data_IF_609118697738
#
_entry.id   IF_609118697738
#
_cell.length_a   1.000
_cell.length_b   1.000
_cell.length_c   1.000
_cell.angle_alpha   90.00
_cell.angle_beta   90.00
_cell.angle_gamma   90.00
#
_symmetry.space_group_name_H-M   'P 1'
#
loop_
_entity.id
_entity.type
_entity.pdbx_description
1 polymer ?
#
# COMPACT_ATOMS: atom_id res chain seq x y z
N UNK A 1 -40.33 12.08 13.06
CA UNK A 1 -39.53 12.09 12.54
C UNK A 1 -38.61 13.57 11.69
N UNK A 2 -38.04 14.22 12.23
CA UNK A 2 -37.92 15.72 11.59
C UNK A 2 -37.16 15.39 10.59
N UNK A 3 -37.67 16.31 9.79
CA UNK A 3 -36.73 16.55 8.50
C UNK A 3 -35.95 17.81 8.65
N UNK A 4 -34.68 18.12 8.47
CA UNK A 4 -34.34 19.46 8.35
C UNK A 4 -33.50 19.69 6.82
N UNK A 5 -34.17 20.37 6.00
CA UNK A 5 -33.39 20.95 4.49
C UNK A 5 -32.26 21.49 4.62
N UNK A 6 -31.40 20.74 3.66
CA UNK A 6 -30.20 21.79 3.42
C UNK A 6 -29.74 21.68 1.89
N UNK A 7 -29.99 23.12 1.83
CA UNK A 7 -29.82 23.58 0.71
C UNK A 7 -28.94 22.63 -0.67
N UNK A 8 -28.96 22.33 -1.78
CA UNK A 8 -28.06 21.78 -2.39
C UNK A 8 -26.39 22.66 -2.55
N UNK A 9 -26.63 23.89 -2.33
CA UNK A 9 -25.19 24.29 -2.36
C UNK A 9 -24.60 24.44 -0.98
N UNK A 10 -25.33 24.51 0.39
CA UNK A 10 -24.68 24.05 1.46
C UNK A 10 -24.73 22.54 1.67
N UNK A 11 -25.62 21.29 1.09
CA UNK A 11 -24.80 19.98 1.25
C UNK A 11 -23.65 20.08 0.38
N UNK A 12 -23.23 20.40 -0.97
CA UNK A 12 -22.14 20.84 -1.86
C UNK A 12 -20.95 20.89 -1.04
N UNK A 13 -21.05 21.94 0.08
CA UNK A 13 -19.81 22.45 0.21
C UNK A 13 -18.84 21.95 1.45
N UNK A 14 -19.12 20.57 1.75
CA UNK A 14 -18.20 19.09 1.93
C UNK A 14 -17.62 18.39 0.97
N UNK A 15 -18.22 18.87 -0.28
CA UNK A 15 -17.78 17.52 -1.02
C UNK A 15 -16.95 18.86 -2.53
N UNK A 16 -16.96 19.98 -1.91
CA UNK A 16 -16.13 20.58 -3.36
C UNK A 16 -14.53 20.12 -3.69
N UNK A 17 -13.79 19.54 -4.36
CA UNK A 17 -13.06 19.31 -4.45
C UNK A 17 -12.39 20.74 -4.33
N UNK A 18 -11.70 21.55 -3.18
CA UNK A 18 -11.05 22.11 -2.48
C UNK A 18 -9.86 22.38 -3.68
N UNK A 19 -9.88 23.37 -4.99
CA UNK A 19 -8.22 23.63 -5.31
C UNK A 19 -7.27 23.82 -4.75
N UNK A 20 -5.86 23.15 -4.70
CA UNK A 20 -5.08 23.28 -3.99
C UNK A 20 -4.52 24.66 -4.09
N UNK A 21 -4.51 25.60 -2.93
CA UNK A 21 -3.77 27.18 -3.28
C UNK A 21 -2.05 27.19 -3.48
N UNK A 22 -2.39 28.31 -4.46
CA UNK A 22 -1.01 28.56 -5.18
C UNK A 22 0.20 28.59 -4.00
N UNK A 23 -0.04 28.79 -2.70
CA UNK A 23 1.03 28.66 -1.06
C UNK A 23 1.11 26.84 -1.04
N UNK A 24 0.24 26.28 -1.06
CA UNK A 24 -0.08 24.69 -1.04
C UNK A 24 0.53 24.13 -2.10
N UNK A 25 0.82 24.58 -3.14
CA UNK A 25 1.43 24.16 -4.81
C UNK A 25 2.66 24.30 -4.75
N UNK A 26 3.10 25.25 -4.19
CA UNK A 26 4.72 25.73 -3.56
C UNK A 26 5.02 25.08 -2.84
N UNK A 27 4.68 24.99 -1.73
CA UNK A 27 4.53 23.81 -0.62
C UNK A 27 5.50 22.76 -0.69
N UNK A 28 4.38 21.95 -1.34
CA UNK A 28 4.33 20.89 -2.43
C UNK A 28 5.59 20.56 -3.14
N UNK A 29 5.98 21.49 -4.65
CA UNK A 29 6.83 21.62 -5.08
C UNK A 29 8.12 21.63 -4.16
N UNK A 30 8.15 22.67 -3.09
CA UNK A 30 9.80 22.36 -2.12
C UNK A 30 9.75 21.22 -1.59
N UNK A 31 9.11 20.71 -0.83
CA UNK A 31 8.69 19.30 -0.66
C UNK A 31 9.33 17.77 -1.24
N UNK A 32 8.57 18.13 -2.04
CA UNK A 32 8.66 17.37 -3.33
C UNK A 32 10.64 17.45 -3.94
N UNK A 33 10.89 18.59 -4.41
CA UNK A 33 12.49 18.60 -4.73
C UNK A 33 12.97 18.35 -3.96
N UNK A 34 13.30 18.31 -2.06
CA UNK A 34 13.76 18.00 -1.21
C UNK A 34 13.57 16.65 -0.99
N UNK A 35 12.53 15.61 -0.81
CA UNK A 35 12.42 14.49 -1.26
C UNK A 35 13.34 13.68 -2.51
N UNK A 36 13.23 13.98 -3.67
CA UNK A 36 13.72 13.49 -4.60
C UNK A 36 15.23 14.09 -4.62
N UNK A 37 16.04 15.25 -3.79
CA UNK A 37 17.25 15.69 -3.90
C UNK A 37 18.06 14.75 -2.83
N UNK A 38 17.56 14.62 -1.76
CA UNK A 38 17.64 13.56 -0.52
C UNK A 38 17.23 11.80 -0.75
N UNK A 39 16.35 11.39 -1.65
CA UNK A 39 16.07 9.80 -2.11
C UNK A 39 17.60 9.56 -2.73
N UNK A 40 17.95 10.25 -3.71
CA UNK A 40 19.29 10.10 -4.86
C UNK A 40 20.68 9.74 -3.73
N UNK A 41 20.90 10.28 -2.35
CA UNK A 41 21.71 10.14 -1.95
C UNK A 41 22.43 9.07 -1.44
N UNK A 42 21.61 8.53 -1.05
CA UNK A 42 21.78 6.72 -0.44
C UNK A 42 20.63 6.03 -0.91
N UNK A 43 21.10 4.79 -1.43
CA UNK A 43 19.90 3.80 -1.98
C UNK A 43 20.26 2.93 -0.87
N UNK A 44 19.85 2.58 0.36
CA UNK A 44 19.37 1.84 1.05
C UNK A 44 17.95 1.88 1.59
N UNK A 45 17.25 0.76 1.45
CA UNK A 45 16.10 0.69 1.72
C UNK A 45 15.53 1.41 3.38
N UNK A 46 16.37 1.38 4.29
CA UNK A 46 15.40 1.61 5.52
C UNK A 46 15.57 3.26 4.80
N UNK A 47 16.78 3.87 4.69
CA UNK A 47 16.47 5.15 4.38
C UNK A 47 15.34 5.79 3.35
N UNK A 48 15.57 5.18 1.97
CA UNK A 48 13.98 5.57 1.06
C UNK A 48 12.57 5.17 1.94
N UNK A 49 12.24 4.23 2.57
CA UNK A 49 11.54 4.30 3.83
C UNK A 49 11.23 5.61 4.56
N UNK A 50 12.48 5.65 5.41
CA UNK A 50 11.95 7.32 6.00
C UNK A 50 11.95 8.36 5.31
N UNK A 51 12.96 8.40 3.90
CA UNK A 51 12.71 9.43 3.12
C UNK A 51 10.82 9.69 2.52
N UNK A 52 9.85 8.86 2.31
CA UNK A 52 8.63 8.60 1.68
C UNK A 52 7.83 8.78 2.76
N UNK A 53 8.25 8.20 4.26
CA UNK A 53 7.13 8.82 5.13
C UNK A 53 7.17 9.87 5.73
N UNK A 54 8.67 10.68 5.46
CA UNK A 54 8.30 12.15 6.18
C UNK A 54 7.98 12.94 4.78
N UNK A 55 7.86 12.35 3.37
CA UNK A 55 7.09 13.51 2.74
C UNK A 55 6.06 12.87 2.75
N UNK A 56 5.02 11.97 2.75
CA UNK A 56 3.88 11.67 2.90
C UNK A 56 3.31 12.71 4.42
N UNK A 57 3.78 12.17 5.35
CA UNK A 57 3.89 13.25 6.60
C UNK A 57 4.04 14.68 6.76
N UNK A 58 4.88 15.20 5.90
CA UNK A 58 4.94 16.60 6.09
C UNK A 58 3.94 16.98 4.57
N UNK A 59 3.56 16.38 3.77
CA UNK A 59 2.65 16.73 2.49
C UNK A 59 1.66 17.21 2.76
N UNK A 60 0.99 15.50 3.37
CA UNK A 60 -0.66 15.30 3.25
C UNK A 60 -0.80 14.74 4.85
N UNK A 61 0.14 15.55 5.98
CA UNK A 61 -0.32 15.37 7.21
C UNK A 61 -0.75 13.85 7.80
N UNK A 62 -0.36 12.85 6.84
CA UNK A 62 -1.36 10.87 7.34
C UNK A 62 -0.31 10.80 8.37
N UNK A 63 -1.06 10.01 9.37
CA UNK A 63 -0.49 9.19 10.53
C UNK A 63 0.01 7.65 9.71
N UNK A 64 1.12 7.87 9.65
CA UNK A 64 2.45 7.14 9.14
C UNK A 64 2.73 6.32 10.19
N UNK A 65 2.73 5.15 10.53
CA UNK A 65 3.50 3.83 11.52
C UNK A 65 4.25 2.92 10.66
N UNK A 66 5.32 2.69 11.52
CA UNK A 66 5.76 1.17 11.04
C UNK A 66 5.73 -0.10 12.15
N UNK A 67 4.76 -1.04 11.81
CA UNK A 67 4.00 -1.87 12.47
C UNK A 67 3.90 -2.95 12.35
N UNK A 68 4.81 -4.23 12.84
CA UNK A 68 4.78 -5.39 12.38
C UNK A 68 4.77 -5.40 11.09
N UNK A 69 6.32 -5.84 10.82
CA UNK A 69 6.29 -6.87 9.42
C UNK A 69 6.36 -6.06 8.15
N UNK A 70 5.89 -5.05 7.59
CA UNK A 70 5.60 -4.20 7.09
C UNK A 70 6.06 -2.60 7.06
N UNK A 71 6.68 -2.83 6.06
CA UNK A 71 7.72 -1.14 6.24
C UNK A 71 6.66 -0.06 6.44
N UNK A 72 5.56 0.08 6.19
CA UNK A 72 4.47 1.24 6.49
C UNK A 72 3.28 1.34 6.27
N UNK A 73 2.27 1.98 6.97
CA UNK A 73 0.43 2.12 6.73
C UNK A 73 0.35 3.17 7.26
N UNK A 74 -0.80 3.71 6.28
CA UNK A 74 -1.38 5.10 6.80
C UNK A 74 -2.50 4.42 7.53
N UNK A 75 -2.84 5.07 8.56
CA UNK A 75 -4.40 4.69 9.45
C UNK A 75 -4.84 5.92 9.79
N UNK A 76 -6.28 5.34 9.78
CA UNK A 76 -7.21 6.32 10.07
C UNK A 76 -8.13 5.40 11.30
N UNK A 77 -8.51 6.39 12.21
CA UNK A 77 -9.37 5.98 13.44
C UNK A 77 -8.86 4.40 13.79
N UNK A 78 -7.05 4.47 13.91
CA UNK A 78 -6.20 3.24 13.84
C UNK A 78 -6.35 2.21 13.53
N UNK A 79 -6.88 2.17 12.38
CA UNK A 79 -7.25 1.24 11.81
C UNK A 79 -6.42 1.48 9.99
N UNK A 80 -5.59 0.53 9.74
CA UNK A 80 -5.27 0.66 8.46
C UNK A 80 -5.48 1.02 7.51
N UNK A 81 -5.53 1.96 6.73
CA UNK A 81 -6.44 2.18 5.09
C UNK A 81 -5.23 2.16 3.83
N UNK A 82 -3.96 2.24 3.94
CA UNK A 82 -3.37 2.19 2.87
C UNK A 82 -1.58 1.34 3.78
N UNK A 83 -1.25 0.09 2.61
CA UNK A 83 0.05 -0.60 3.09
C UNK A 83 0.86 -0.03 2.25
N UNK A 84 2.11 0.02 2.78
CA UNK A 84 3.33 1.13 2.10
C UNK A 84 4.13 -0.40 1.87
N UNK A 85 4.85 -0.99 0.63
CA UNK A 85 6.07 -1.40 0.83
C UNK A 85 6.86 -0.47 -0.21
N UNK A 86 8.12 -0.29 0.63
CA UNK A 86 9.07 0.56 0.24
C UNK A 86 10.47 -0.32 0.00
N UNK A 87 10.92 -0.03 -1.38
CA UNK A 87 12.04 -0.79 -1.49
C UNK A 87 12.99 0.34 -2.19
N UNK A 88 14.03 0.26 -2.19
CA UNK A 88 15.36 1.34 -2.50
C UNK A 88 15.28 0.75 -4.71
N UNK A 89 15.53 1.50 -4.50
CA UNK A 89 15.54 1.98 -6.10
C UNK A 89 16.71 1.22 -6.95
N UNK A 90 17.79 0.68 -6.39
CA UNK A 90 18.52 -0.65 -7.63
C UNK A 90 18.05 -2.25 -6.74
N UNK A 91 17.09 -2.19 -6.02
CA UNK A 91 16.54 -3.57 -6.17
C UNK A 91 15.33 -4.40 -6.99
N UNK A 92 15.93 -4.63 -8.13
CA UNK A 92 15.33 -5.31 -9.63
C UNK A 92 14.78 -6.79 -9.04
N UNK A 93 15.37 -6.93 -8.19
CA UNK A 93 14.94 -8.73 -7.86
C UNK A 93 13.43 -8.50 -6.94
N UNK A 94 13.45 -7.55 -5.90
CA UNK A 94 12.07 -7.41 -5.26
C UNK A 94 11.08 -6.61 -5.59
N UNK A 95 11.47 -5.55 -6.79
CA UNK A 95 10.76 -4.51 -6.94
C UNK A 95 10.04 -4.98 -8.09
N UNK A 96 8.77 -4.61 -8.84
CA UNK A 96 8.57 -4.96 -10.38
C UNK A 96 9.14 -4.26 -11.14
N UNK A 97 9.91 -5.25 -12.50
CA UNK A 97 10.55 -5.48 -13.23
C UNK A 97 10.18 -4.28 -13.99
N UNK A 98 8.95 -3.85 -14.60
CA UNK A 98 8.41 -3.10 -15.66
C UNK A 98 6.99 -2.38 -15.01
N UNK A 99 6.19 -1.36 -15.68
CA UNK A 99 5.29 -0.66 -15.89
C UNK A 99 4.03 -1.84 -15.93
N UNK A 100 4.41 -2.97 -16.69
CA UNK A 100 2.99 -3.53 -16.81
C UNK A 100 2.38 -4.70 -15.92
N UNK A 101 3.68 -5.31 -15.33
CA UNK A 101 3.97 -6.21 -14.84
C UNK A 101 4.28 -6.01 -12.86
N UNK A 102 3.36 -6.07 -11.97
CA UNK A 102 3.54 -5.75 -10.76
C UNK A 102 3.96 -6.72 -9.96
N UNK A 103 4.10 -7.63 -10.53
CA UNK A 103 4.45 -9.57 -9.85
C UNK A 103 6.15 -9.48 -9.54
N UNK A 104 6.07 -8.86 -8.12
CA UNK A 104 7.18 -8.85 -7.53
C UNK A 104 7.21 -9.96 -5.93
N UNK A 105 8.25 -9.95 -5.43
CA UNK A 105 8.22 -9.98 -3.59
C UNK A 105 7.71 -9.06 -3.11
N UNK A 106 7.81 -7.45 -3.16
CA UNK A 106 7.37 -6.56 -2.96
C UNK A 106 5.10 -6.51 -2.43
N UNK A 107 5.11 -7.18 -3.75
CA UNK A 107 3.79 -7.45 -3.99
C UNK A 107 3.42 -8.56 -3.35
N UNK A 108 3.67 -9.59 -2.93
CA UNK A 108 4.07 -10.79 -1.97
C UNK A 108 3.96 -10.77 -0.88
N UNK A 109 4.89 -9.99 -0.29
CA UNK A 109 4.31 -9.44 1.09
C UNK A 109 3.93 -8.09 1.72
N UNK A 110 3.50 -7.49 0.80
CA UNK A 110 2.13 -6.51 0.50
C UNK A 110 0.51 -7.56 1.19
N UNK A 111 0.81 -8.69 -0.11
CA UNK A 111 -0.42 -9.46 -0.22
C UNK A 111 -1.06 -10.09 1.25
N UNK A 112 0.32 -10.68 1.76
CA UNK A 112 0.42 -11.39 2.66
C UNK A 112 -0.17 -10.34 4.00
N UNK A 113 0.39 -9.48 4.32
CA UNK A 113 -0.11 -8.07 5.00
C UNK A 113 -1.37 -7.88 4.85
N UNK A 114 -1.88 -7.59 3.59
CA UNK A 114 -3.20 -7.46 3.65
C UNK A 114 -4.23 -8.66 4.12
N UNK A 115 -3.68 -9.90 4.26
CA UNK A 115 -4.72 -10.70 4.41
C UNK A 115 -4.88 -10.72 5.57
N UNK A 116 -3.84 -10.58 6.23
CA UNK A 116 -3.25 -10.96 7.54
C UNK A 116 -4.36 -9.90 8.84
N UNK A 117 -4.46 -8.64 8.15
CA UNK A 117 -5.30 -7.16 8.34
C UNK A 117 -7.36 -7.88 8.08
N UNK A 118 -7.12 -8.22 7.28
CA UNK A 118 -8.04 -8.61 6.49
C UNK A 118 -8.66 -9.82 7.40
N UNK A 119 -8.21 -10.89 7.86
CA UNK A 119 -8.19 -12.07 9.01
C UNK A 119 -8.49 -11.68 10.58
N UNK A 120 -8.01 -10.14 10.73
CA UNK A 120 -8.25 -9.84 11.91
C UNK A 120 -9.42 -8.65 12.08
N UNK A 121 -10.06 -9.01 11.14
CA UNK A 121 -11.61 -7.88 10.85
C UNK A 121 -11.11 -6.95 10.62
N UNK A 122 -10.15 -6.14 9.54
CA UNK A 122 -9.75 -5.02 9.05
C UNK A 122 -10.57 -5.43 7.52
N UNK A 123 -11.38 -4.78 7.17
CA UNK A 123 -12.20 -4.82 6.04
C UNK A 123 -12.06 -3.08 5.13
N UNK A 124 -11.13 -2.16 5.75
CA UNK A 124 -11.18 -1.06 5.24
C UNK A 124 -10.26 -0.30 4.81
N UNK A 125 -9.17 -1.43 4.32
CA UNK A 125 -8.09 -1.33 3.69
C UNK A 125 -8.20 -0.38 2.07
N UNK A 126 -7.94 0.27 1.62
CA UNK A 126 -8.57 1.15 0.03
C UNK A 126 -7.05 0.99 -0.55
N UNK A 127 -5.87 0.88 -0.42
CA UNK A 127 -4.62 0.54 -0.93
C UNK A 127 -3.67 -0.46 -0.61
N UNK A 128 -3.16 -0.62 -1.78
CA UNK A 128 -1.80 -0.98 -1.18
C UNK A 128 -0.84 -0.61 -2.26
N UNK A 129 0.59 0.40 -2.02
CA UNK A 129 1.16 0.91 -2.54
C UNK A 129 2.64 0.39 -2.52
N UNK A 130 3.25 -0.58 -3.38
CA UNK A 130 4.68 -0.60 -3.86
C UNK A 130 5.24 0.75 -4.64
N UNK A 131 6.48 1.16 -3.19
CA UNK A 131 7.08 1.54 -4.02
C UNK A 131 8.75 1.98 -3.41
N UNK A 132 9.51 2.92 -4.69
CA UNK A 132 10.62 3.22 -4.59
C UNK A 132 10.15 4.77 -4.66
N UNK A 133 11.80 5.68 -4.49
CA UNK A 133 11.16 7.15 -4.70
C UNK A 133 10.83 7.52 -5.73
N UNK A 134 10.84 7.31 -7.06
CA UNK A 134 10.46 7.63 -8.10
C UNK A 134 9.42 6.33 -8.98
N UNK A 135 8.85 5.55 -8.43
CA UNK A 135 8.20 4.99 -8.99
C UNK A 135 7.13 4.30 -8.21
N UNK A 136 6.09 4.33 -8.55
CA UNK A 136 4.98 3.86 -7.17
C UNK A 136 4.08 2.86 -8.39
N UNK A 137 3.47 2.05 -7.67
CA UNK A 137 2.61 1.14 -8.02
C UNK A 137 1.54 1.10 -6.79
N UNK A 138 -0.47 1.36 -7.61
CA UNK A 138 -1.19 1.76 -6.74
C UNK A 138 -2.12 0.48 -6.69
N UNK A 139 -2.33 -0.46 -5.74
CA UNK A 139 -3.72 -1.16 -5.84
C UNK A 139 -4.63 -0.43 -5.17
N UNK A 140 -6.06 -0.29 -6.14
CA UNK A 140 -6.80 -0.10 -5.89
C UNK A 140 -7.62 -1.22 -4.88
N UNK A 141 -8.83 -0.80 -3.82
CA UNK A 141 -9.73 -1.75 -3.16
C UNK A 141 -10.29 -2.77 -3.86
N UNK A 142 -10.23 -3.44 -4.90
CA UNK A 142 -11.22 -3.84 -5.88
C UNK A 142 -10.53 -4.66 -6.35
N UNK A 143 -9.21 -4.03 -6.92
CA UNK A 143 -7.89 -5.22 -7.38
C UNK A 143 -7.55 -6.25 -5.88
N UNK A 144 -7.92 -5.46 -4.65
CA UNK A 144 -7.19 -6.52 -3.71
C UNK A 144 -8.55 -7.74 -3.28
N UNK A 145 -9.52 -7.62 -3.70
CA UNK A 145 -10.84 -8.27 -2.99
C UNK A 145 -10.52 -9.57 -3.78
N UNK A 146 -10.20 -9.62 -4.96
CA UNK A 146 -9.33 -11.13 -5.74
C UNK A 146 -8.60 -12.28 -5.03
N UNK A 147 -8.04 -11.19 -4.01
CA UNK A 147 -7.00 -12.22 -3.01
C UNK A 147 -7.68 -12.52 -1.96
N UNK A 148 -8.99 -12.16 -1.27
CA UNK A 148 -9.71 -13.33 -0.37
C UNK A 148 -10.92 -13.90 -1.25
N UNK A 149 -11.32 -13.50 -2.34
CA UNK A 149 -12.32 -14.43 -3.03
C UNK A 149 -11.42 -15.25 -3.95
N UNK A 150 -10.41 -15.64 -3.70
CA UNK A 150 -9.69 -16.81 -3.95
C UNK A 150 -9.36 -17.80 -3.12
N UNK A 151 -9.99 -18.72 -3.23
CA UNK A 151 -9.71 -20.03 -2.37
C UNK A 151 -8.21 -20.90 -2.19
N UNK A 152 -7.44 -20.64 -3.76
CA UNK A 152 -5.72 -21.27 -3.31
C UNK A 152 -5.19 -20.13 -2.99
N UNK A 153 -5.23 -18.66 -2.57
CA UNK A 153 -4.71 -17.97 -2.03
C UNK A 153 -4.91 -17.92 -0.71
N UNK A 154 -6.14 -18.62 -0.48
CA UNK A 154 -6.39 -18.55 0.89
C UNK A 154 -6.13 -19.84 1.74
N UNK A 155 -5.69 -20.73 1.08
CA UNK A 155 -5.12 -22.13 1.30
C UNK A 155 -3.75 -21.51 1.38
N UNK A 156 -2.83 -21.08 0.65
CA UNK A 156 -1.55 -20.51 1.13
C UNK A 156 -1.48 -19.31 2.05
N UNK A 157 -2.54 -18.91 2.33
CA UNK A 157 -2.40 -17.98 3.83
C UNK A 157 -2.48 -18.82 4.87
N UNK A 158 -3.66 -19.59 4.88
CA UNK A 158 -3.75 -20.86 5.79
C UNK A 158 -2.80 -21.34 6.39
N UNK A 159 -1.99 -22.14 5.39
CA UNK A 159 -0.67 -22.94 5.66
C UNK A 159 0.10 -22.12 6.00
N UNK A 160 0.53 -21.17 5.65
CA UNK A 160 1.90 -19.61 6.09
C UNK A 160 1.94 -19.23 7.68
N UNK A 161 0.18 -18.71 7.69
CA UNK A 161 0.28 -18.13 9.11
C UNK A 161 -0.74 -18.72 10.15
N UNK A 162 -2.01 -19.78 9.65
CA UNK A 162 -2.52 -20.74 10.75
C UNK A 162 -1.58 -22.30 10.71
N UNK A 163 -0.35 -22.11 10.21
CA UNK A 163 0.24 -23.06 10.36
C UNK A 163 -0.13 -24.62 9.74
N UNK A 164 -1.36 -24.57 8.88
CA UNK A 164 -1.80 -25.96 8.42
C UNK A 164 -1.50 -26.88 7.94
N UNK A 165 -0.45 -26.57 7.01
CA UNK A 165 0.66 -27.62 6.34
C UNK A 165 1.74 -27.60 7.09
N UNK A 166 2.34 -28.67 5.94
CA UNK A 166 4.00 -28.69 6.28
C UNK A 166 4.80 -28.26 6.06
N UNK A 167 4.80 -26.83 5.12
CA UNK A 167 5.55 -26.12 4.75
C UNK A 167 4.79 -24.60 5.18
N UNK A 168 5.18 -24.12 6.53
CA UNK A 168 4.41 -22.78 6.76
C UNK A 168 5.54 -21.23 6.82
N UNK A 169 6.34 -21.85 5.95
CA UNK A 169 7.65 -20.29 6.07
C UNK A 169 6.29 -19.23 4.94
N UNK A 170 6.74 -18.09 5.54
CA UNK A 170 6.35 -16.50 4.82
C UNK A 170 6.86 -16.80 3.03
N UNK A 171 8.27 -17.47 3.46
CA UNK A 171 9.11 -17.48 1.70
C UNK A 171 8.37 -18.46 1.05
N UNK A 172 8.00 -19.52 1.20
CA UNK A 172 6.82 -21.04 0.80
C UNK A 172 5.78 -19.95 0.27
N UNK A 173 4.45 -19.06 1.21
CA UNK A 173 3.58 -18.39 0.69
C UNK A 173 3.97 -17.38 -0.55
N UNK A 174 5.34 -16.53 -0.56
CA UNK A 174 6.37 -15.73 -1.52
C UNK A 174 5.41 -16.40 -2.94
N UNK A 175 6.66 -17.41 -2.95
CA UNK A 175 6.94 -18.32 -4.07
C UNK A 175 5.81 -19.51 -4.86
N UNK A 176 4.88 -19.65 -3.90
CA UNK A 176 3.37 -19.98 -4.29
C UNK A 176 2.62 -18.80 -4.82
N UNK A 177 2.51 -17.77 -4.17
CA UNK A 177 2.06 -16.95 -4.70
C UNK A 177 2.54 -16.07 -6.16
N UNK A 178 3.83 -16.25 -6.06
CA UNK A 178 4.19 -15.59 -7.25
C UNK A 178 4.07 -16.53 -8.26
N UNK A 179 4.20 -17.85 -8.27
CA UNK A 179 3.96 -18.80 -9.11
C UNK A 179 2.25 -19.08 -9.54
N UNK A 180 1.33 -18.58 -8.62
CA UNK A 180 0.24 -18.72 -9.23
C UNK A 180 -0.45 -17.50 -9.82
N UNK A 181 0.16 -16.70 -10.01
CA UNK A 181 -0.40 -15.12 -10.58
C UNK A 181 0.53 -15.45 -11.35
N UNK A 182 1.77 -15.78 -12.22
CA UNK A 182 2.95 -16.07 -12.98
C UNK A 182 1.62 -16.89 -14.35
N UNK A 183 1.36 -17.87 -13.50
CA UNK A 183 0.80 -19.14 -14.56
C UNK A 183 -0.97 -18.49 -14.81
N UNK A 184 -1.51 -17.41 -14.69
CA UNK A 184 -2.99 -16.71 -15.30
C UNK A 184 -3.97 -17.41 -14.77
N UNK A 185 -3.54 -17.93 -13.03
CA UNK A 185 -4.85 -18.33 -12.47
C UNK A 185 -5.96 -19.07 -12.85
N UNK A 186 -5.72 -19.86 -13.03
CA UNK A 186 -6.57 -21.06 -13.91
C UNK A 186 -8.42 -20.87 -13.23
N UNK A 187 -8.80 -21.42 -14.56
CA UNK A 187 -10.58 -21.01 -14.24
C UNK A 187 -11.18 -21.48 -13.27
#
# INVERSE_FOLDING_TARGET
MTYHYIPLEDFLTDYHTIEPTNEELQAFKAHLHTYLKRSTQQDNEEYQKNEINDFLKKVFHYRINTKNQIDSAIYDDNKVKVIIEAKRINNKNEFPKNKHNPLSKALCESVLYFLREYHKGNNEIKHIILCNPIEFFIFDADELKRFIDNKTIEQYYKNCDKKEGIKTSTDKFYKDLESYLMGGGGE
#
